data_IF_091039393967
#
_entry.id   IF_091039393967
#
_cell.length_a   1.000
_cell.length_b   1.000
_cell.length_c   1.000
_cell.angle_alpha   90.00
_cell.angle_beta   90.00
_cell.angle_gamma   90.00
#
_symmetry.space_group_name_H-M   'P 1'
#
loop_
_entity.id
_entity.type
_entity.pdbx_description
1 polymer ?
#
# COMPACT_ATOMS: atom_id res chain seq x y z
N UNK A 1 40.97 38.27 5.73
CA UNK A 1 39.76 36.94 4.72
C UNK A 1 39.02 36.09 5.39
N UNK A 2 37.43 37.66 4.91
CA UNK A 2 36.22 36.43 5.64
C UNK A 2 36.46 34.90 5.81
N UNK A 3 35.87 34.45 6.50
CA UNK A 3 35.47 33.15 6.49
C UNK A 3 34.13 32.76 5.85
N UNK A 4 33.76 32.67 5.00
CA UNK A 4 32.47 32.55 4.22
C UNK A 4 31.71 31.43 5.28
N UNK A 5 30.82 31.98 5.87
CA UNK A 5 29.92 31.03 6.53
C UNK A 5 28.92 30.62 5.01
N UNK A 6 29.28 29.53 4.58
CA UNK A 6 28.39 28.69 3.90
C UNK A 6 27.17 28.34 5.01
N UNK A 7 26.07 28.95 5.06
CA UNK A 7 24.84 28.52 5.70
C UNK A 7 24.76 27.12 5.31
N UNK A 8 24.27 26.61 6.30
CA UNK A 8 23.59 25.02 6.44
C UNK A 8 22.33 25.27 5.34
N UNK A 9 22.26 24.46 4.62
CA UNK A 9 20.57 24.02 3.88
C UNK A 9 20.52 23.62 4.54
N UNK A 10 20.71 22.89 5.31
CA UNK A 10 19.40 22.11 6.69
C UNK A 10 19.42 22.15 7.90
N UNK A 11 18.02 22.25 8.22
CA UNK A 11 17.40 22.94 10.04
C UNK A 11 18.64 22.06 10.79
N UNK A 12 18.92 22.93 12.10
CA UNK A 12 19.23 22.34 13.42
C UNK A 12 19.19 20.87 13.32
N UNK A 13 20.73 19.89 13.85
CA UNK A 13 20.18 18.53 13.88
C UNK A 13 19.12 18.15 14.73
N UNK A 14 19.26 18.91 15.88
CA UNK A 14 18.09 18.67 16.79
C UNK A 14 16.63 18.90 16.42
N UNK A 15 16.64 20.13 15.55
CA UNK A 15 15.35 20.23 14.95
C UNK A 15 14.98 19.02 14.00
N UNK A 16 16.04 18.67 13.24
CA UNK A 16 15.49 17.37 12.22
C UNK A 16 15.02 16.50 12.97
N UNK A 17 16.00 15.96 14.39
CA UNK A 17 15.91 14.84 14.95
C UNK A 17 14.28 14.83 15.57
N UNK A 18 13.97 16.08 15.66
CA UNK A 18 12.25 16.11 16.64
C UNK A 18 10.99 16.00 15.34
N UNK A 19 11.37 16.41 14.32
CA UNK A 19 10.63 15.53 13.01
C UNK A 19 10.71 14.61 12.74
N UNK A 20 11.89 13.96 12.67
CA UNK A 20 12.08 12.36 12.44
C UNK A 20 11.48 11.55 13.39
N UNK A 21 11.32 12.29 14.87
CA UNK A 21 10.94 11.31 15.94
C UNK A 21 9.30 11.00 16.04
N UNK A 22 8.48 12.40 15.09
CA UNK A 22 6.97 12.46 15.01
C UNK A 22 6.45 11.35 14.69
N UNK A 23 5.64 10.37 14.60
CA UNK A 23 5.00 9.20 14.10
C UNK A 23 6.12 8.20 14.19
N UNK A 24 7.63 8.37 14.48
CA UNK A 24 8.16 7.08 14.80
C UNK A 24 7.80 5.98 15.76
N UNK A 25 7.94 4.70 15.72
CA UNK A 25 7.73 3.69 16.61
C UNK A 25 8.75 3.86 17.72
N UNK A 26 9.89 3.60 16.99
CA UNK A 26 11.52 4.09 17.34
C UNK A 26 12.75 3.50 16.71
N UNK A 27 13.35 4.83 16.69
CA UNK A 27 14.96 4.66 16.55
C UNK A 27 15.94 4.17 17.36
N UNK A 28 16.48 3.01 17.03
CA UNK A 28 17.17 2.11 17.00
C UNK A 28 18.64 2.98 17.20
N UNK A 29 19.42 3.34 17.89
CA UNK A 29 20.74 3.96 18.10
C UNK A 29 20.33 5.69 17.96
N UNK A 30 19.52 6.58 18.36
CA UNK A 30 19.27 7.51 18.05
C UNK A 30 20.49 8.69 18.57
N UNK A 31 21.26 8.40 19.37
CA UNK A 31 22.36 9.43 19.20
C UNK A 31 23.30 8.80 18.19
N UNK A 32 23.40 7.93 17.48
CA UNK A 32 24.00 7.64 16.20
C UNK A 32 23.42 8.75 14.88
N UNK A 33 21.96 8.68 15.09
CA UNK A 33 21.15 9.31 14.10
C UNK A 33 21.72 10.80 14.30
N UNK A 34 21.62 11.43 15.58
CA UNK A 34 21.65 12.87 15.84
C UNK A 34 23.52 13.08 15.34
N UNK A 35 24.30 11.76 15.44
CA UNK A 35 25.88 12.28 15.39
C UNK A 35 25.80 12.65 13.76
N UNK A 36 24.97 11.80 13.26
CA UNK A 36 24.84 11.67 11.51
C UNK A 36 24.09 13.11 11.23
N UNK A 37 23.70 13.13 11.73
CA UNK A 37 22.61 14.58 11.11
C UNK A 37 23.76 15.88 11.63
N UNK A 38 25.00 15.89 12.54
CA UNK A 38 25.96 17.05 12.63
C UNK A 38 26.59 16.99 11.82
N UNK A 39 26.47 16.51 10.94
CA UNK A 39 27.79 15.92 9.62
C UNK A 39 27.51 17.27 8.37
N UNK A 40 26.10 17.14 8.51
CA UNK A 40 25.39 18.51 7.71
C UNK A 40 25.88 18.07 6.28
N UNK A 41 25.50 16.99 6.02
CA UNK A 41 25.49 16.27 4.77
C UNK A 41 24.11 15.98 4.42
N UNK A 42 23.59 15.73 2.91
CA UNK A 42 22.87 14.51 2.71
C UNK A 42 23.09 13.46 3.19
N UNK A 43 22.22 12.28 3.76
CA UNK A 43 21.89 11.69 4.35
C UNK A 43 21.46 10.22 3.36
N UNK A 44 22.03 9.24 2.94
CA UNK A 44 21.19 8.14 2.04
C UNK A 44 20.34 7.55 3.41
N UNK A 45 19.08 7.72 2.64
CA UNK A 45 17.96 6.66 3.46
C UNK A 45 17.44 5.75 2.74
N UNK A 46 17.20 4.89 3.18
CA UNK A 46 16.35 3.56 2.26
C UNK A 46 15.10 3.12 3.00
N UNK A 47 14.28 2.97 2.11
CA UNK A 47 13.27 2.13 2.54
C UNK A 47 12.69 1.18 1.11
N UNK A 48 12.73 -0.12 1.40
CA UNK A 48 12.32 -1.22 0.37
C UNK A 48 10.51 -1.79 0.23
N UNK A 49 10.28 -2.08 -0.50
CA UNK A 49 8.71 -2.71 -0.86
C UNK A 49 9.53 -3.52 -1.94
N UNK A 50 8.55 -4.99 -1.53
CA UNK A 50 7.99 -6.05 -2.51
C UNK A 50 7.01 -5.78 -2.79
N UNK A 51 7.07 -5.69 -4.11
CA UNK A 51 6.15 -5.60 -5.15
C UNK A 51 5.37 -6.79 -5.41
N UNK A 52 4.44 -7.21 -4.10
CA UNK A 52 3.92 -8.53 -3.96
C UNK A 52 2.40 -8.59 -4.37
N UNK A 53 1.51 -7.29 -4.68
CA UNK A 53 0.32 -7.09 -5.38
C UNK A 53 0.70 -5.51 -6.25
N UNK A 54 -0.28 -5.44 -7.22
CA UNK A 54 -0.28 -4.18 -7.93
C UNK A 54 -0.16 -2.68 -6.91
N UNK A 55 -1.43 -2.90 -5.95
CA UNK A 55 -1.80 -1.34 -5.31
C UNK A 55 -1.31 -1.56 -4.00
N UNK A 56 -0.42 0.37 -3.45
CA UNK A 56 -0.34 0.03 -2.20
C UNK A 56 -1.51 0.42 -1.68
N UNK A 57 -1.08 0.94 -0.32
CA UNK A 57 -2.83 0.67 0.73
C UNK A 57 -2.25 2.25 1.95
N UNK A 58 -2.95 2.57 2.41
CA UNK A 58 -2.39 3.65 3.60
C UNK A 58 -1.59 3.14 4.79
N UNK A 59 -1.60 1.69 5.24
CA UNK A 59 -0.68 1.26 5.86
C UNK A 59 0.66 1.23 5.32
N UNK A 60 0.98 1.27 4.27
CA UNK A 60 2.54 1.39 3.11
C UNK A 60 2.93 2.72 3.62
N UNK A 61 1.80 3.86 3.57
CA UNK A 61 2.05 5.19 3.19
C UNK A 61 2.46 5.73 4.25
N UNK A 62 2.10 4.94 5.81
CA UNK A 62 3.13 5.68 6.92
C UNK A 62 4.63 5.81 6.90
N UNK A 63 4.94 4.74 6.28
CA UNK A 63 6.59 4.32 5.88
C UNK A 63 6.89 5.51 4.60
N UNK A 64 6.19 5.80 3.93
CA UNK A 64 6.25 6.45 2.83
C UNK A 64 6.18 8.17 3.10
N UNK A 65 5.16 8.02 4.23
CA UNK A 65 5.39 9.72 4.99
C UNK A 65 6.73 9.93 5.99
N UNK A 66 7.03 8.68 6.32
CA UNK A 66 8.78 8.90 6.94
C UNK A 66 9.92 9.68 5.42
N UNK A 67 9.44 8.48 4.99
CA UNK A 67 10.50 8.64 3.73
C UNK A 67 10.67 10.27 3.30
N UNK A 68 8.88 10.66 3.13
CA UNK A 68 9.03 12.09 2.46
C UNK A 68 9.62 12.97 3.48
N UNK A 69 9.51 12.80 5.00
CA UNK A 69 10.24 13.72 5.98
C UNK A 69 11.43 13.82 5.85
N UNK A 70 12.18 12.73 5.43
CA UNK A 70 13.86 13.17 5.06
C UNK A 70 13.85 13.61 3.59
N UNK A 71 13.31 13.88 2.32
CA UNK A 71 13.52 14.22 1.36
C UNK A 71 13.06 15.80 1.57
N UNK A 72 12.36 16.10 2.77
CA UNK A 72 11.54 17.81 2.87
C UNK A 72 12.67 18.10 3.66
N UNK A 73 13.56 17.21 4.54
CA UNK A 73 14.58 17.74 5.04
C UNK A 73 15.98 18.01 4.44
N UNK A 74 15.68 17.51 2.81
CA UNK A 74 16.66 17.72 1.87
C UNK A 74 17.76 16.75 1.89
N UNK A 75 17.93 15.58 2.56
CA UNK A 75 18.55 14.06 2.90
C UNK A 75 18.04 13.02 1.12
N UNK A 76 19.05 12.07 0.84
CA UNK A 76 18.83 11.69 -0.37
C UNK A 76 17.86 10.41 -0.11
N UNK A 77 16.51 9.82 -0.51
CA UNK A 77 15.93 9.43 -0.35
C UNK A 77 15.89 8.16 -1.13
N UNK A 78 15.72 6.76 -1.12
CA UNK A 78 16.29 6.02 -2.35
C UNK A 78 14.47 4.80 -1.55
N UNK A 79 13.84 5.19 -2.54
CA UNK A 79 12.73 3.99 -2.95
C UNK A 79 13.41 2.34 -3.49
N UNK A 80 13.64 1.61 -2.43
CA UNK A 80 14.24 0.44 -3.06
C UNK A 80 13.08 -0.53 -3.21
N UNK A 81 12.81 -0.98 -4.81
CA UNK A 81 11.72 -1.92 -5.25
C UNK A 81 12.56 -3.54 -4.78
N UNK A 82 11.98 -4.04 -4.45
CA UNK A 82 12.50 -5.56 -4.07
C UNK A 82 12.10 -6.95 -4.58
N UNK A 83 12.31 -6.33 -6.02
CA UNK A 83 11.80 -7.16 -7.13
C UNK A 83 13.10 -8.50 -6.83
N UNK A 84 14.05 -8.57 -6.67
CA UNK A 84 14.80 -10.24 -6.35
C UNK A 84 14.22 -10.77 -5.28
N UNK A 85 14.11 -9.39 -4.18
CA UNK A 85 13.54 -10.40 -2.63
C UNK A 85 11.84 -10.87 -2.67
N UNK A 86 11.19 -10.31 -3.69
CA UNK A 86 9.96 -10.37 -4.03
C UNK A 86 9.81 -12.10 -4.49
N UNK A 87 10.76 -12.32 -5.40
CA UNK A 87 10.66 -13.89 -5.72
C UNK A 87 11.16 -14.88 -4.75
N UNK A 88 12.01 -14.42 -3.70
CA UNK A 88 12.23 -15.17 -2.14
C UNK A 88 10.90 -15.39 -1.29
N UNK A 89 10.41 -14.41 -1.21
CA UNK A 89 9.38 -13.84 -0.41
C UNK A 89 9.78 -13.72 1.08
N UNK A 90 9.30 -12.51 1.70
CA UNK A 90 9.25 -12.02 2.88
C UNK A 90 8.68 -12.63 4.05
N UNK A 91 9.11 -13.70 5.08
CA UNK A 91 8.23 -14.28 6.12
C UNK A 91 8.05 -13.75 7.11
N UNK A 92 8.29 -12.39 7.26
CA UNK A 92 7.86 -11.40 8.50
C UNK A 92 6.30 -11.40 8.35
N UNK A 93 6.00 -11.72 10.05
CA UNK A 93 5.01 -11.74 10.16
C UNK A 93 3.68 -12.64 9.58
N UNK A 94 4.27 -13.56 8.97
CA UNK A 94 3.55 -14.60 8.07
C UNK A 94 3.55 -16.30 8.94
N UNK A 95 2.04 -16.96 8.71
CA UNK A 95 2.38 -18.09 9.08
C UNK A 95 2.34 -19.26 8.62
N UNK A 96 2.67 -18.74 7.39
CA UNK A 96 2.45 -20.01 5.88
C UNK A 96 3.68 -19.14 4.84
N UNK A 97 4.82 -20.36 4.13
CA UNK A 97 5.00 -19.88 3.09
C UNK A 97 4.42 -18.68 1.71
N UNK A 98 4.94 -18.18 1.26
CA UNK A 98 4.53 -17.33 0.07
C UNK A 98 4.66 -17.72 -0.76
N UNK A 99 3.47 -18.31 -1.68
CA UNK A 99 3.80 -18.53 -3.42
C UNK A 99 4.68 -17.73 -3.90
N UNK A 100 5.57 -17.94 -4.89
CA UNK A 100 6.94 -17.50 -5.52
C UNK A 100 6.21 -16.81 -6.99
N UNK A 101 6.72 -15.06 -6.79
CA UNK A 101 5.74 -14.36 -8.15
C UNK A 101 6.90 -14.77 -9.25
N UNK A 102 6.11 -14.63 -10.47
CA UNK A 102 7.12 -14.63 -11.79
C UNK A 102 7.39 -13.37 -12.01
N UNK A 103 8.97 -13.20 -12.75
CA UNK A 103 9.68 -11.80 -12.92
C UNK A 103 8.49 -10.72 -13.54
N UNK A 104 7.84 -11.20 -15.01
CA UNK A 104 6.78 -10.38 -15.27
C UNK A 104 5.54 -9.93 -14.38
N UNK A 105 5.20 -10.52 -13.43
CA UNK A 105 4.38 -10.22 -12.61
C UNK A 105 4.91 -9.20 -11.48
N UNK A 106 6.35 -9.27 -11.16
CA UNK A 106 6.73 -8.49 -10.22
C UNK A 106 7.26 -7.36 -10.52
N UNK A 107 7.79 -7.19 -12.33
CA UNK A 107 7.75 -5.80 -13.03
C UNK A 107 6.29 -5.09 -13.08
N UNK A 108 5.22 -5.81 -13.23
CA UNK A 108 3.94 -5.08 -13.59
C UNK A 108 3.88 -4.40 -12.15
N UNK A 109 3.73 -5.09 -11.20
CA UNK A 109 3.47 -4.32 -9.71
C UNK A 109 4.44 -3.06 -9.55
N UNK A 110 5.54 -3.38 -10.03
CA UNK A 110 6.77 -2.47 -9.81
C UNK A 110 6.29 -1.08 -10.61
N UNK A 111 5.86 -1.11 -11.65
CA UNK A 111 5.56 -0.08 -12.94
C UNK A 111 4.65 0.80 -11.47
N UNK A 112 3.63 -0.04 -11.09
CA UNK A 112 2.21 0.71 -10.70
C UNK A 112 2.82 1.07 -8.79
N UNK A 113 3.93 0.52 -8.04
CA UNK A 113 4.05 1.02 -7.03
C UNK A 113 4.88 2.38 -7.24
N UNK A 114 5.64 2.76 -8.44
CA UNK A 114 5.97 4.04 -9.05
C UNK A 114 5.19 4.87 -8.87
N UNK A 115 4.49 4.63 -9.55
CA UNK A 115 3.37 5.74 -10.04
C UNK A 115 2.60 6.29 -8.48
N UNK A 116 2.22 5.22 -7.70
CA UNK A 116 1.27 5.76 -6.35
C UNK A 116 2.64 5.86 -5.46
N UNK A 117 3.72 5.74 -5.34
CA UNK A 117 4.94 6.55 -4.56
C UNK A 117 5.00 8.00 -5.00
N UNK A 118 5.08 8.58 -6.28
CA UNK A 118 4.84 9.75 -6.65
C UNK A 118 3.53 10.79 -6.25
N UNK A 119 2.71 9.73 -5.68
CA UNK A 119 1.50 10.93 -4.95
C UNK A 119 1.71 11.26 -3.88
N UNK A 120 3.23 10.88 -2.98
CA UNK A 120 3.89 10.89 -1.84
C UNK A 120 5.09 12.05 -2.21
N UNK A 121 5.93 11.35 -2.77
CA UNK A 121 7.28 11.61 -2.97
C UNK A 121 7.28 12.48 -4.20
N UNK A 122 8.26 13.25 -3.96
CA UNK A 122 9.03 14.21 -5.26
C UNK A 122 9.36 13.06 -6.45
N UNK A 123 9.45 12.97 -7.35
CA UNK A 123 10.25 12.11 -8.70
C UNK A 123 11.95 12.99 -8.85
N UNK A 124 11.76 13.97 -8.37
CA UNK A 124 12.76 14.61 -9.03
C UNK A 124 14.25 14.85 -7.81
N UNK A 125 13.72 14.29 -6.59
CA UNK A 125 14.38 13.88 -5.30
C UNK A 125 14.36 12.33 -4.81
N UNK A 126 13.91 11.66 -5.72
CA UNK A 126 13.60 10.42 -5.36
C UNK A 126 14.48 9.17 -6.45
N UNK A 127 15.22 8.33 -5.39
CA UNK A 127 15.79 7.25 -6.20
C UNK A 127 15.11 6.06 -6.14
N UNK A 128 14.68 6.15 -7.52
CA UNK A 128 13.93 4.39 -7.85
C UNK A 128 15.14 3.46 -7.78
N UNK A 129 15.30 2.79 -7.16
CA UNK A 129 16.56 1.42 -7.22
C UNK A 129 15.47 0.04 -7.39
N UNK A 130 16.03 -1.00 -8.18
CA UNK A 130 15.93 -2.37 -7.94
C UNK A 130 16.80 -3.37 -7.52
N UNK A 131 16.57 -4.28 -6.23
CA UNK A 131 17.83 -4.96 -5.93
C UNK A 131 18.24 -6.32 -6.79
N UNK A 132 17.76 -6.35 -7.95
CA UNK A 132 17.99 -7.38 -8.82
C UNK A 132 19.10 -6.71 -9.40
N UNK A 133 19.82 -5.45 -9.56
CA UNK A 133 20.80 -4.71 -9.79
C UNK A 133 22.02 -5.41 -9.43
N UNK A 134 22.24 -5.66 -8.21
CA UNK A 134 23.08 -5.98 -7.31
C UNK A 134 22.94 -7.37 -7.76
N UNK A 135 21.82 -7.98 -7.25
CA UNK A 135 21.91 -9.54 -7.28
C UNK A 135 22.03 -10.33 -8.52
N UNK A 136 21.46 -9.63 -9.23
CA UNK A 136 21.75 -10.40 -11.22
C UNK A 136 22.58 -10.80 -10.99
N UNK A 137 24.04 -10.18 -10.36
CA UNK A 137 25.84 -9.93 -10.70
C UNK A 137 26.18 -11.21 -9.75
N UNK A 138 25.11 -11.39 -8.77
CA UNK A 138 25.84 -12.51 -7.71
C UNK A 138 25.76 -13.87 -8.11
N UNK A 139 26.90 -14.72 -7.81
CA UNK A 139 27.01 -15.98 -7.92
C UNK A 139 26.80 -16.58 -6.75
N UNK A 140 25.94 -17.75 -6.80
CA UNK A 140 26.31 -18.87 -5.58
C UNK A 140 27.29 -19.16 -4.68
N UNK A 141 28.22 -18.60 -5.24
CA UNK A 141 29.37 -18.88 -3.90
C UNK A 141 29.59 -17.19 -3.27
N UNK A 142 28.90 -16.22 -4.23
CA UNK A 142 28.41 -15.09 -3.33
C UNK A 142 27.68 -15.03 -2.27
N UNK A 143 26.75 -15.84 -2.53
CA UNK A 143 25.20 -15.93 -2.15
C UNK A 143 25.67 -17.03 -0.67
N UNK A 144 26.61 -17.86 -0.74
CA UNK A 144 27.11 -18.91 0.42
C UNK A 144 27.80 -18.07 1.68
N UNK A 145 28.55 -16.82 0.77
CA UNK A 145 29.53 -16.05 1.54
C UNK A 145 28.88 -15.47 2.63
N UNK A 146 27.69 -14.89 1.96
CA UNK A 146 26.33 -13.75 2.38
C UNK A 146 25.91 -14.85 3.57
N UNK A 147 25.83 -16.02 3.17
CA UNK A 147 25.25 -16.75 4.46
C UNK A 147 26.13 -16.89 5.13
N UNK A 148 27.18 -17.37 5.29
CA UNK A 148 28.17 -17.09 6.01
C UNK A 148 28.46 -16.13 7.41
N UNK A 149 27.64 -15.23 6.71
CA UNK A 149 27.75 -13.95 7.77
C UNK A 149 26.72 -14.55 8.97
N UNK A 150 26.07 -15.01 9.09
CA UNK A 150 24.76 -15.71 10.31
C UNK A 150 24.76 -16.82 10.38
N UNK A 151 24.33 -17.23 11.85
CA UNK A 151 24.28 -18.55 12.11
C UNK A 151 22.43 -18.59 12.20
N UNK A 152 22.02 -19.97 12.11
CA UNK A 152 20.70 -20.48 12.39
C UNK A 152 20.22 -20.18 13.12
N UNK A 153 20.78 -20.80 14.47
CA UNK A 153 20.52 -19.96 15.86
C UNK A 153 19.96 -18.51 15.98
N UNK A 154 20.92 -17.50 15.48
CA UNK A 154 20.52 -16.05 15.17
C UNK A 154 19.32 -16.14 14.44
N UNK A 155 19.03 -16.83 13.64
CA UNK A 155 17.57 -16.20 12.35
C UNK A 155 17.06 -17.28 13.03
N UNK A 156 16.78 -17.99 14.21
CA UNK A 156 15.96 -18.81 14.72
C UNK A 156 15.20 -17.58 15.82
N UNK A 157 16.03 -17.07 16.53
CA UNK A 157 15.50 -15.99 17.47
C UNK A 157 14.74 -15.22 17.07
N UNK A 158 14.20 -14.88 15.88
CA UNK A 158 13.00 -13.75 15.01
C UNK A 158 12.22 -14.33 15.22
N UNK A 159 10.81 -13.52 15.99
CA UNK A 159 9.58 -14.37 16.28
C UNK A 159 9.02 -15.25 15.53
N UNK A 160 8.89 -14.95 14.28
CA UNK A 160 8.04 -15.87 13.28
C UNK A 160 8.72 -17.41 13.17
N UNK A 161 9.89 -17.08 12.93
CA UNK A 161 10.49 -18.58 12.81
C UNK A 161 10.86 -19.16 14.10
N UNK A 162 11.06 -18.58 15.56
CA UNK A 162 10.83 -18.90 16.56
C UNK A 162 9.40 -19.79 17.03
N UNK A 163 8.38 -18.86 16.48
CA UNK A 163 6.93 -19.73 16.92
C UNK A 163 7.02 -20.79 15.76
N UNK A 164 7.20 -20.81 14.81
CA UNK A 164 6.97 -21.71 13.60
C UNK A 164 7.71 -23.21 13.67
N UNK A 165 8.83 -22.93 14.05
CA UNK A 165 10.07 -23.82 14.98
C UNK A 165 9.40 -24.44 16.00
N UNK A 166 8.96 -24.08 17.11
CA UNK A 166 8.18 -24.03 18.44
C UNK A 166 7.05 -25.24 17.89
N UNK A 167 6.16 -24.73 17.02
CA UNK A 167 4.73 -25.27 16.89
C UNK A 167 5.10 -26.36 15.67
N UNK A 168 6.10 -26.72 15.23
CA UNK A 168 6.46 -27.58 14.28
C UNK A 168 5.68 -27.34 12.93
N UNK A 169 5.82 -26.20 12.44
CA UNK A 169 5.44 -25.49 10.94
C UNK A 169 6.49 -25.65 10.61
N UNK A 170 6.47 -25.74 8.91
CA UNK A 170 7.89 -26.27 8.13
C UNK A 170 8.10 -24.28 8.00
N UNK A 171 9.40 -24.48 7.84
CA UNK A 171 10.49 -23.23 7.34
C UNK A 171 11.41 -23.99 6.67
N UNK A 172 11.05 -23.39 5.46
CA UNK A 172 11.77 -23.34 4.21
C UNK A 172 13.17 -22.86 4.02
N UNK A 173 14.59 -23.59 3.61
CA UNK A 173 15.52 -23.04 3.85
C UNK A 173 16.00 -21.82 3.35
N UNK A 174 15.26 -21.45 2.06
CA UNK A 174 15.07 -20.36 1.78
C UNK A 174 15.16 -19.03 2.13
N UNK A 175 13.80 -19.05 3.01
CA UNK A 175 13.28 -18.21 3.78
C UNK A 175 14.34 -17.57 4.83
N UNK A 176 15.24 -18.23 4.90
CA UNK A 176 16.35 -17.90 5.77
C UNK A 176 17.54 -16.71 5.05
N UNK A 177 17.08 -17.14 3.81
CA UNK A 177 17.98 -16.25 3.02
C UNK A 177 17.49 -14.94 2.76
N UNK A 178 15.69 -14.59 2.75
CA UNK A 178 15.39 -13.21 3.02
C UNK A 178 16.11 -12.27 3.59
N UNK A 179 16.68 -12.12 4.73
CA UNK A 179 17.21 -11.15 6.19
C UNK A 179 18.41 -10.57 5.49
N UNK A 180 19.31 -11.96 4.52
CA UNK A 180 20.22 -11.38 4.25
C UNK A 180 20.51 -10.44 3.16
N UNK A 181 19.71 -10.98 2.13
CA UNK A 181 19.39 -10.24 1.00
C UNK A 181 18.91 -9.06 1.45
N UNK A 182 17.97 -8.40 2.29
CA UNK A 182 17.55 -7.17 2.37
C UNK A 182 18.74 -6.93 3.11
N UNK A 183 19.03 -7.29 3.70
CA UNK A 183 20.23 -6.93 4.39
C UNK A 183 21.45 -6.25 4.02
N UNK A 184 22.06 -7.08 3.19
CA UNK A 184 23.10 -6.58 1.92
C UNK A 184 22.50 -5.49 0.88
N UNK A 185 21.13 -5.26 0.57
CA UNK A 185 20.54 -3.88 -0.08
C UNK A 185 21.38 -2.69 0.62
N UNK A 186 21.37 -2.55 2.10
CA UNK A 186 21.97 -1.55 2.72
C UNK A 186 23.43 -1.73 2.39
N UNK A 187 24.16 -2.59 2.17
CA UNK A 187 25.48 -2.29 1.63
C UNK A 187 25.81 -1.49 0.63
N UNK A 188 24.93 -2.41 -0.27
CA UNK A 188 25.01 -2.02 -2.00
C UNK A 188 24.37 -0.48 -2.10
N UNK A 189 23.77 -0.17 -1.24
CA UNK A 189 23.00 1.17 -1.19
C UNK A 189 23.77 2.20 -0.17
N UNK A 190 24.90 1.73 0.84
CA UNK A 190 25.61 2.43 1.80
C UNK A 190 24.54 3.48 2.42
N UNK A 191 23.73 2.37 3.06
CA UNK A 191 22.62 3.13 4.07
C UNK A 191 23.12 4.04 5.18
N UNK A 192 22.43 5.07 4.89
CA UNK A 192 22.88 5.99 6.42
C UNK A 192 22.06 5.48 6.90
N UNK A 193 21.03 5.29 7.16
CA UNK A 193 19.41 5.17 7.49
C UNK A 193 18.73 4.05 6.83
N UNK A 194 17.75 2.97 7.80
CA UNK A 194 16.72 1.95 6.94
C UNK A 194 15.50 2.10 7.42
N UNK A 195 14.45 2.77 6.61
CA UNK A 195 13.12 2.79 7.20
C UNK A 195 12.31 1.47 7.35
N UNK A 196 11.61 1.31 8.07
CA UNK A 196 10.55 0.10 7.77
C UNK A 196 9.31 0.09 9.10
N UNK A 197 8.49 -0.75 8.85
CA UNK A 197 7.53 -1.18 9.98
C UNK A 197 8.07 -2.21 10.88
N UNK A 198 7.26 -1.88 12.21
CA UNK A 198 7.67 -3.00 13.11
C UNK A 198 8.23 -3.96 13.16
N UNK A 199 7.29 -5.08 12.44
CA UNK A 199 7.64 -6.00 11.98
C UNK A 199 8.57 -6.13 11.39
N UNK A 200 9.32 -5.13 10.29
CA UNK A 200 10.51 -5.46 10.04
C UNK A 200 12.05 -5.16 10.33
N UNK A 201 11.78 -5.09 12.11
CA UNK A 201 12.49 -4.76 13.06
C UNK A 201 13.78 -5.69 12.96
N UNK A 202 13.76 -7.10 13.11
CA UNK A 202 14.92 -7.70 12.65
C UNK A 202 15.92 -7.68 11.65
N UNK A 203 14.77 -7.66 10.06
CA UNK A 203 15.26 -7.47 9.11
C UNK A 203 16.65 -6.01 8.83
N UNK A 204 15.66 -4.68 9.41
CA UNK A 204 16.63 -3.64 9.87
C UNK A 204 18.05 -3.67 10.56
N UNK A 205 17.72 -4.95 11.66
CA UNK A 205 19.16 -5.06 12.27
C UNK A 205 20.16 -5.52 11.65
N UNK A 206 19.37 -7.12 10.83
CA UNK A 206 20.46 -7.39 9.58
C UNK A 206 21.23 -6.39 8.97
N UNK A 207 20.63 -5.92 8.07
CA UNK A 207 21.32 -4.78 7.68
C UNK A 207 22.42 -3.76 8.36
N UNK A 208 22.14 -3.49 9.43
CA UNK A 208 23.00 -2.86 10.44
C UNK A 208 24.01 -4.00 11.18
N UNK A 209 23.59 -5.32 11.05
CA UNK A 209 24.69 -5.96 11.18
C UNK A 209 26.20 -6.03 9.99
N UNK A 210 25.36 -6.30 9.33
CA UNK A 210 26.43 -6.71 7.59
C UNK A 210 27.09 -5.35 7.47
N UNK A 211 26.54 -4.27 7.39
CA UNK A 211 27.77 -3.09 7.17
C UNK A 211 28.47 -3.20 7.65
N UNK A 212 28.85 -3.44 9.63
CA UNK A 212 29.78 -3.33 9.98
C UNK A 212 30.61 -4.38 9.50
N UNK A 213 30.08 -5.91 9.27
CA UNK A 213 30.95 -7.17 8.78
C UNK A 213 31.45 -6.48 7.79
N UNK A 214 30.72 -6.26 6.61
CA UNK A 214 31.64 -5.37 5.25
C UNK A 214 32.36 -3.99 5.74
N UNK A 215 32.74 -3.60 6.78
CA UNK A 215 33.67 -2.75 7.22
C UNK A 215 32.89 -0.92 6.55
N UNK A 216 31.51 -1.26 6.52
CA UNK A 216 30.58 -0.09 6.64
C UNK A 216 30.03 0.75 7.60
N UNK A 217 30.15 1.95 7.88
CA UNK A 217 29.61 2.54 9.14
C UNK A 217 27.69 2.11 9.08
N UNK A 218 27.54 1.66 10.12
CA UNK A 218 26.06 0.88 10.55
C UNK A 218 24.95 1.36 9.93
N UNK A 219 24.28 1.52 9.86
CA UNK A 219 23.16 2.52 9.30
C UNK A 219 22.27 2.41 10.42
N UNK A 220 21.50 3.29 10.79
CA UNK A 220 20.20 3.24 11.98
C UNK A 220 18.80 3.06 11.63
N UNK A 221 18.47 2.27 12.52
CA UNK A 221 17.04 1.57 12.15
C UNK A 221 15.89 2.40 12.55
N UNK A 222 15.18 2.64 11.29
CA UNK A 222 13.89 3.64 12.12
C UNK A 222 12.86 2.75 11.99
N UNK A 223 11.98 2.41 12.85
CA UNK A 223 10.71 1.69 13.00
C UNK A 223 9.51 2.98 12.96
N UNK A 224 8.43 2.60 12.33
CA UNK A 224 7.24 2.81 11.70
C UNK A 224 5.98 2.29 12.37
N UNK A 225 5.09 2.16 13.31
CA UNK A 225 4.18 1.86 13.51
C UNK A 225 3.51 0.95 12.40
N UNK A 226 2.57 0.07 12.79
CA UNK A 226 1.61 -0.47 11.68
C UNK A 226 0.58 0.02 12.08
N UNK A 227 -0.36 0.78 11.04
CA UNK A 227 -1.38 1.15 10.95
C UNK A 227 -2.32 0.28 10.45
N UNK A 228 -3.47 0.27 11.45
CA UNK A 228 -4.57 -1.10 11.66
C UNK A 228 -5.41 -0.61 10.49
N UNK A 229 -6.03 -1.69 10.40
CA UNK A 229 -7.11 -1.57 9.48
C UNK A 229 -8.54 -1.37 9.77
N UNK A 230 -9.61 -1.35 8.80
CA UNK A 230 -11.07 -0.53 9.26
C UNK A 230 -11.41 -1.98 10.19
N UNK A 231 -11.17 -2.63 10.51
CA UNK A 231 -11.70 -3.98 10.94
C UNK A 231 -10.90 -3.33 12.55
N UNK A 232 -10.53 -2.68 12.87
CA UNK A 232 -9.48 -1.80 13.93
C UNK A 232 -8.87 -2.68 15.28
N UNK A 233 -8.58 -4.21 14.56
CA UNK A 233 -7.56 -4.64 15.20
C UNK A 233 -6.29 -5.26 14.31
N UNK A 234 -6.65 -5.47 13.33
CA UNK A 234 -5.79 -6.41 12.45
C UNK A 234 -4.91 -4.89 11.25
N UNK A 235 -3.71 -5.55 11.46
CA UNK A 235 -2.59 -4.57 10.16
C UNK A 235 -3.78 -4.44 8.76
N UNK A 236 -3.77 -3.25 8.45
CA UNK A 236 -3.82 -3.36 6.97
C UNK A 236 -3.74 -3.85 5.98
N UNK A 237 -4.37 -4.67 5.80
CA UNK A 237 -4.18 -6.23 4.14
C UNK A 237 -5.16 -5.95 3.16
N UNK A 238 -4.66 -6.11 2.51
CA UNK A 238 -5.86 -6.23 0.84
C UNK A 238 -6.15 -7.68 0.93
N UNK A 239 -5.55 -8.88 2.01
CA UNK A 239 -6.25 -10.37 1.90
C UNK A 239 -7.32 -10.53 3.50
N UNK A 240 -7.12 -9.05 3.86
CA UNK A 240 -8.58 -9.83 4.77
C UNK A 240 -9.35 -8.37 4.34
N UNK A 241 -9.31 -7.82 3.63
CA UNK A 241 -10.64 -6.68 3.00
C UNK A 241 -10.28 -5.54 3.79
N UNK A 242 -9.84 -5.20 4.78
CA UNK A 242 -9.73 -4.37 5.66
C UNK A 242 -8.92 -2.97 5.19
N UNK A 243 -8.59 -2.80 4.03
CA UNK A 243 -7.86 -1.94 3.65
C UNK A 243 -8.40 -0.58 3.07
N UNK A 244 -7.85 0.75 2.76
CA UNK A 244 -8.03 1.93 1.75
C UNK A 244 -6.72 1.78 0.97
N UNK A 245 -7.11 1.89 -0.26
CA UNK A 245 -5.81 1.68 -1.26
C UNK A 245 -5.52 3.36 -2.17
N UNK A 246 -4.34 3.37 -2.01
CA UNK A 246 -3.93 4.20 -2.79
C UNK A 246 -4.05 5.34 -3.79
N UNK A 247 -5.04 4.25 -4.86
CA UNK A 247 -5.38 4.47 -5.87
C UNK A 247 -7.43 4.18 -5.84
N UNK A 248 -7.63 4.10 -4.62
CA UNK A 248 -9.49 3.88 -4.82
C UNK A 248 -10.23 5.20 -5.37
N UNK A 249 -10.90 5.05 -5.89
CA UNK A 249 -11.57 6.33 -6.60
C UNK A 249 -12.42 6.99 -5.21
N UNK A 250 -12.59 8.49 -5.51
CA UNK A 250 -12.65 9.50 -4.17
C UNK A 250 -13.81 8.95 -3.30
N UNK A 251 -14.79 8.75 -3.66
CA UNK A 251 -15.96 7.91 -3.21
C UNK A 251 -15.75 7.02 -2.52
N UNK A 252 -14.80 5.93 -2.62
CA UNK A 252 -14.66 4.59 -2.06
C UNK A 252 -13.76 4.92 -0.76
N UNK A 253 -12.21 5.79 -1.01
CA UNK A 253 -11.56 6.22 -0.35
C UNK A 253 -12.28 7.44 0.86
N UNK A 254 -12.62 7.93 0.64
CA UNK A 254 -13.72 8.72 1.58
C UNK A 254 -14.81 7.75 2.48
N UNK A 255 -15.54 7.10 1.83
CA UNK A 255 -16.45 6.36 2.52
C UNK A 255 -15.27 4.90 3.46
N UNK A 256 -13.85 4.48 2.97
CA UNK A 256 -13.57 3.74 3.57
C UNK A 256 -13.16 4.75 5.06
N UNK A 257 -12.98 6.02 4.71
CA UNK A 257 -12.32 6.48 5.98
C UNK A 257 -13.23 7.08 6.79
N UNK A 258 -14.56 7.11 6.66
CA UNK A 258 -16.06 7.47 7.60
C UNK A 258 -16.15 6.06 8.15
N UNK A 259 -15.97 5.27 7.33
CA UNK A 259 -16.26 3.67 8.12
C UNK A 259 -15.42 3.21 8.67
N UNK A 260 -14.24 3.51 9.65
CA UNK A 260 -13.27 3.39 10.51
C UNK A 260 -13.68 3.45 11.54
N UNK A 261 -13.39 2.17 12.64
CA UNK A 261 -13.86 3.00 14.22
C UNK A 261 -13.63 4.14 15.00
N UNK A 262 -14.30 5.00 15.68
CA UNK A 262 -14.16 6.12 16.16
C UNK A 262 -13.00 5.91 17.12
N UNK A 263 -12.02 4.68 17.76
CA UNK A 263 -10.72 4.18 18.88
C UNK A 263 -9.90 5.01 17.95
N UNK A 264 -10.01 4.73 16.82
CA UNK A 264 -8.64 5.00 15.46
C UNK A 264 -9.00 6.26 14.81
N UNK A 265 -9.80 7.16 15.24
CA UNK A 265 -9.17 8.45 15.05
C UNK A 265 -8.04 9.16 15.30
N UNK A 266 -7.48 9.43 16.65
CA UNK A 266 -6.52 9.36 16.82
C UNK A 266 -5.23 9.35 16.00
N UNK A 267 -5.41 7.94 16.20
CA UNK A 267 -4.20 6.89 15.64
C UNK A 267 -4.11 7.24 13.89
N UNK A 268 -5.28 7.11 13.48
CA UNK A 268 -4.81 7.82 11.82
C UNK A 268 -4.56 8.71 11.67
N UNK A 269 -5.28 10.25 12.36
CA UNK A 269 -4.74 11.79 12.17
C UNK A 269 -3.45 11.59 12.68
N UNK A 270 -2.67 11.00 13.11
CA UNK A 270 -1.05 10.65 13.68
C UNK A 270 -0.31 10.21 12.32
N UNK A 271 -0.80 9.26 12.31
CA UNK A 271 -0.24 8.29 11.29
C UNK A 271 -0.69 8.51 10.10
N UNK A 272 -1.28 9.46 9.32
CA UNK A 272 -1.65 10.17 7.85
C UNK A 272 -1.61 11.18 7.37
N UNK A 273 -2.00 11.85 8.55
CA UNK A 273 -2.69 13.44 8.16
C UNK A 273 -1.28 14.71 8.32
N UNK A 274 -0.89 15.73 7.36
CA UNK A 274 -0.08 16.09 7.52
C UNK A 274 -0.47 17.55 8.36
N UNK A 275 -1.59 17.61 9.49
CA UNK A 275 -1.86 19.20 10.13
C UNK A 275 -0.57 18.69 10.93
N UNK A 276 -0.20 19.89 12.01
CA UNK A 276 0.26 19.96 13.03
C UNK A 276 -0.36 18.84 14.41
N UNK A 277 0.29 18.43 15.14
CA UNK A 277 0.00 17.82 16.17
C UNK A 277 -1.12 18.94 17.32
N UNK A 278 -0.79 20.17 17.27
CA UNK A 278 -1.24 21.23 17.79
C UNK A 278 -2.90 21.46 17.05
N UNK A 279 -3.16 20.86 15.77
CA UNK A 279 -4.28 21.14 15.19
C UNK A 279 -4.68 19.57 15.20
N UNK A 280 -4.08 18.74 15.48
CA UNK A 280 -4.87 16.96 15.45
C UNK A 280 -5.42 17.22 16.77
N UNK A 281 -4.90 17.83 18.11
CA UNK A 281 -5.23 18.14 19.54
C UNK A 281 -6.24 18.55 19.38
N UNK A 282 -6.56 20.11 19.09
CA UNK A 282 -7.48 20.59 18.86
C UNK A 282 -9.01 19.77 18.15
N UNK A 283 -8.49 19.27 17.40
CA UNK A 283 -9.65 18.10 16.70
C UNK A 283 -10.09 17.19 18.04
N UNK A 284 -9.37 16.63 18.44
CA UNK A 284 -9.52 15.57 19.59
C UNK A 284 -10.13 16.02 20.83
N UNK A 285 -9.70 17.41 21.35
CA UNK A 285 -10.31 17.92 22.51
C UNK A 285 -11.57 18.24 21.85
N UNK A 286 -12.21 18.73 20.87
CA UNK A 286 -13.72 19.15 20.29
C UNK A 286 -14.03 17.52 20.42
N UNK A 287 -13.89 16.64 20.08
CA UNK A 287 -14.34 15.41 20.10
C UNK A 287 -15.05 14.83 21.54
N UNK A 288 -13.65 15.05 22.51
CA UNK A 288 -13.98 15.22 24.08
C UNK A 288 -14.95 16.05 24.61
N UNK A 289 -15.31 17.57 23.72
CA UNK A 289 -16.46 18.21 24.34
C UNK A 289 -18.16 17.76 23.69
N UNK A 290 -18.05 17.15 22.81
CA UNK A 290 -19.20 16.40 22.25
C UNK A 290 -19.20 17.34 20.83
N UNK A 291 -18.38 16.97 20.19
CA UNK A 291 -18.13 17.34 18.57
C UNK A 291 -18.45 15.66 17.96
N UNK A 292 -19.32 15.69 16.91
CA UNK A 292 -19.39 14.33 16.41
C UNK A 292 -18.42 13.78 15.62
N UNK A 293 -17.84 12.78 15.83
CA UNK A 293 -16.65 12.15 15.56
C UNK A 293 -16.82 11.77 13.51
N UNK A 294 -18.07 11.95 13.39
CA UNK A 294 -17.99 11.82 11.88
C UNK A 294 -17.66 12.53 10.97
N UNK A 295 -17.92 14.13 11.47
CA UNK A 295 -17.27 15.75 11.19
C UNK A 295 -15.50 15.50 11.10
N UNK A 296 -15.09 14.88 12.59
CA UNK A 296 -13.49 14.83 12.23
C UNK A 296 -12.88 13.80 11.42
N UNK A 297 -13.97 12.48 11.16
CA UNK A 297 -13.17 11.58 10.00
C UNK A 297 -13.48 12.46 8.64
N UNK A 298 -14.44 13.31 8.49
CA UNK A 298 -14.42 13.67 7.08
C UNK A 298 -13.33 14.52 7.04
N UNK A 299 -12.99 15.44 8.22
CA UNK A 299 -11.73 16.22 7.91
C UNK A 299 -10.82 15.75 6.97
N UNK A 300 -10.31 14.34 7.84
CA UNK A 300 -8.89 13.17 7.10
C UNK A 300 -9.36 12.77 5.73
N UNK A 301 -10.93 12.45 5.87
CA UNK A 301 -11.12 11.85 4.47
C UNK A 301 -11.03 13.38 2.83
N UNK A 302 -11.25 14.24 3.64
CA UNK A 302 -10.96 15.40 2.51
C UNK A 302 -9.51 15.52 2.42
N UNK A 303 -9.04 15.48 3.28
CA UNK A 303 -7.29 15.73 2.86
C UNK A 303 -7.11 14.42 2.34
N UNK A 304 -7.29 13.26 2.82
CA UNK A 304 -6.63 11.83 1.66
C UNK A 304 -7.05 12.31 0.66
N UNK A 305 -8.10 12.30 0.00
CA UNK A 305 -8.73 12.32 -1.41
C UNK A 305 -8.04 13.55 -1.62
N UNK A 306 -7.92 14.73 -1.45
CA UNK A 306 -7.09 15.95 -1.81
C UNK A 306 -5.37 15.13 -2.59
N UNK A 307 -4.98 14.82 -1.66
CA UNK A 307 -3.60 14.20 -1.85
C UNK A 307 -3.94 13.36 -2.73
N UNK A 308 -4.35 12.25 -2.84
CA UNK A 308 -3.95 11.02 -3.58
C UNK A 308 -4.82 11.53 -5.03
N UNK A 309 -5.94 12.50 -4.89
CA UNK A 309 -6.47 12.97 -6.25
C UNK A 309 -5.90 14.07 -6.66
N UNK A 310 -7.40 15.01 -6.51
CA UNK A 310 -6.98 16.82 -6.27
C UNK A 310 -8.35 17.44 -5.49
N UNK A 311 -7.81 18.81 -5.29
CA UNK A 311 -9.03 19.66 -4.78
C UNK A 311 -10.71 19.76 -5.15
N UNK A 312 -10.52 19.22 -6.52
CA UNK A 312 -12.01 19.60 -6.93
C UNK A 312 -12.58 17.93 -6.72
N UNK A 313 -11.81 16.79 -6.87
CA UNK A 313 -11.57 15.66 -6.18
C UNK A 313 -12.58 15.06 -4.44
N UNK A 314 -11.33 16.19 -3.79
CA UNK A 314 -12.29 16.22 -2.71
C UNK A 314 -13.45 16.97 -1.93
N UNK A 315 -13.13 18.28 -2.95
CA UNK A 315 -14.89 18.99 -2.52
C UNK A 315 -15.72 18.30 -3.47
N UNK A 316 -15.93 17.13 -4.33
CA UNK A 316 -16.81 16.70 -4.35
C UNK A 316 -16.82 15.16 -4.01
N UNK A 317 -16.04 14.81 -2.93
CA UNK A 317 -15.72 13.51 -2.67
C UNK A 317 -17.68 12.46 -1.95
N UNK A 318 -17.72 14.30 -1.21
CA UNK A 318 -19.36 13.41 -0.75
C UNK A 318 -20.16 13.67 -1.20
N UNK A 319 -20.35 14.09 -2.53
CA UNK A 319 -21.35 13.69 -3.62
C UNK A 319 -20.84 11.86 -3.97
N UNK A 320 -20.03 12.17 -4.28
CA UNK A 320 -19.42 10.54 -5.10
C UNK A 320 -19.30 9.46 -3.79
N UNK A 321 -19.11 9.44 -2.28
CA UNK A 321 -19.11 8.59 -1.81
C UNK A 321 -20.97 8.73 -1.15
N UNK A 322 -21.51 9.47 -2.18
CA UNK A 322 -23.76 9.09 -1.81
C UNK A 322 -23.74 8.32 -3.02
N UNK A 323 -22.78 7.93 -3.75
CA UNK A 323 -23.13 7.64 -4.97
C UNK A 323 -23.41 5.60 -4.70
N UNK A 324 -24.01 5.22 -3.92
CA UNK A 324 -25.03 3.98 -4.72
C UNK A 324 -25.77 5.16 -5.42
N UNK A 325 -25.34 4.27 -6.42
CA UNK A 325 -26.05 4.42 -8.07
C UNK A 325 -27.48 4.63 -7.38
N UNK A 326 -27.55 5.63 -8.07
CA UNK A 326 -28.64 6.71 -7.71
C UNK A 326 -29.60 6.30 -9.12
N UNK A 327 -30.91 5.37 -8.75
CA UNK A 327 -31.74 4.50 -9.74
C UNK A 327 -32.15 5.75 -10.95
N UNK A 328 -31.27 5.74 -12.04
CA UNK A 328 -30.92 6.06 -13.18
C UNK A 328 -29.65 6.74 -13.27
N UNK A 329 -28.64 6.64 -12.97
CA UNK A 329 -27.25 7.24 -13.25
C UNK A 329 -26.42 6.22 -13.26
N UNK A 330 -25.58 5.93 -14.88
CA UNK A 330 -24.91 5.93 -15.28
C UNK A 330 -23.55 5.78 -14.91
N UNK A 331 -22.41 5.09 -14.05
CA UNK A 331 -21.27 5.43 -14.15
C UNK A 331 -20.69 5.55 -15.65
N UNK A 332 -19.32 7.23 -15.52
CA UNK A 332 -18.78 7.23 -16.59
C UNK A 332 -17.56 5.68 -16.51
N UNK A 333 -17.36 5.15 -15.78
CA UNK A 333 -16.56 4.32 -16.06
C UNK A 333 -17.31 3.19 -16.40
N UNK A 334 -18.62 2.96 -16.60
CA UNK A 334 -19.27 1.52 -16.54
C UNK A 334 -18.81 0.69 -17.87
N UNK A 335 -18.42 -0.36 -17.20
CA UNK A 335 -17.87 -1.41 -18.45
C UNK A 335 -19.00 -1.69 -19.75
N UNK A 336 -18.28 -1.79 -20.90
CA UNK A 336 -18.90 -1.40 -22.22
C UNK A 336 -18.53 -3.61 -22.89
N UNK A 337 -19.67 -3.71 -23.05
CA UNK A 337 -19.73 -5.24 -23.58
C UNK A 337 -20.88 -5.34 -25.07
N UNK A 338 -19.83 -6.11 -25.98
CA UNK A 338 -20.90 -6.50 -27.01
C UNK A 338 -21.01 -7.66 -27.30
N UNK A 339 -22.19 -8.31 -27.37
CA UNK A 339 -22.79 -9.47 -27.39
C UNK A 339 -23.16 -9.68 -29.04
N UNK A 340 -22.77 -10.78 -30.19
CA UNK A 340 -23.67 -11.11 -31.14
C UNK A 340 -24.58 -11.94 -30.92
N UNK A 341 -25.70 -11.04 -31.72
CA UNK A 341 -26.99 -12.39 -31.69
C UNK A 341 -26.88 -13.27 -32.46
N UNK A 342 -26.43 -13.30 -33.22
CA UNK A 342 -25.89 -14.93 -34.55
C UNK A 342 -25.59 -15.66 -34.05
N UNK A 343 -24.21 -15.84 -32.29
CA UNK A 343 -24.36 -16.77 -31.41
C UNK A 343 -25.21 -17.57 -30.99
N UNK A 344 -26.51 -16.94 -30.99
CA UNK A 344 -27.53 -17.27 -30.27
C UNK A 344 -28.97 -17.08 -31.00
N UNK A 345 -28.54 -17.66 -31.96
CA UNK A 345 -30.18 -17.56 -32.98
C UNK A 345 -30.60 -16.59 -32.76
N UNK A 346 -30.50 -15.39 -32.51
CA UNK A 346 -31.20 -14.03 -33.08
C UNK A 346 -32.02 -13.26 -32.08
N UNK A 347 -32.06 -14.38 -30.86
CA UNK A 347 -32.90 -14.10 -29.71
C UNK A 347 -32.37 -14.46 -28.14
N UNK A 348 -31.85 -13.47 -27.05
CA UNK A 348 -31.16 -13.85 -25.72
C UNK A 348 -31.76 -13.65 -24.93
N UNK A 349 -31.76 -14.30 -23.96
CA UNK A 349 -32.60 -13.87 -22.82
C UNK A 349 -31.59 -13.64 -21.42
N UNK A 350 -32.34 -12.92 -20.46
CA UNK A 350 -31.61 -12.00 -19.94
C UNK A 350 -30.78 -12.76 -19.26
N UNK A 351 -30.69 -14.33 -18.56
CA UNK A 351 -30.04 -15.17 -17.71
C UNK A 351 -28.94 -15.18 -18.46
N UNK A 352 -28.64 -15.88 -19.93
CA UNK A 352 -27.31 -15.82 -20.69
C UNK A 352 -26.84 -14.37 -20.72
N UNK A 353 -27.67 -13.40 -20.91
CA UNK A 353 -27.03 -11.76 -21.23
C UNK A 353 -26.07 -11.90 -20.06
N UNK A 354 -26.47 -11.89 -18.69
CA UNK A 354 -25.82 -11.77 -17.38
C UNK A 354 -24.98 -12.38 -17.17
N UNK A 355 -24.74 -13.57 -17.61
CA UNK A 355 -23.44 -14.44 -17.84
C UNK A 355 -22.23 -14.24 -18.60
N UNK A 356 -23.16 -14.00 -20.13
CA UNK A 356 -21.87 -13.56 -21.11
C UNK A 356 -21.24 -11.85 -20.68
N UNK A 357 -21.95 -11.27 -20.55
CA UNK A 357 -21.62 -9.93 -20.03
C UNK A 357 -20.66 -9.72 -18.76
N UNK A 358 -20.52 -10.51 -18.33
CA UNK A 358 -19.81 -11.15 -17.15
C UNK A 358 -20.15 -10.49 -15.37
N UNK A 359 -21.27 -10.52 -15.66
CA UNK A 359 -22.38 -9.45 -14.80
C UNK A 359 -22.50 -10.70 -13.31
N UNK A 360 -22.69 -11.98 -13.99
CA UNK A 360 -22.96 -13.15 -12.49
C UNK A 360 -21.44 -14.15 -13.13
N UNK A 361 -21.15 -15.03 -12.17
CA UNK A 361 -19.65 -15.63 -12.19
C UNK A 361 -20.76 -17.10 -13.53
N UNK A 362 -21.64 -17.55 -13.06
CA UNK A 362 -22.44 -18.67 -14.39
C UNK A 362 -23.93 -18.58 -13.98
N UNK A 363 -24.29 -19.93 -14.91
CA UNK A 363 -25.88 -19.28 -15.35
C UNK A 363 -26.84 -19.72 -14.07
N UNK A 364 -26.42 -20.44 -12.58
CA UNK A 364 -27.14 -20.50 -11.45
C UNK A 364 -27.18 -19.46 -11.15
N UNK A 365 -25.87 -18.53 -10.68
CA UNK A 365 -25.97 -17.62 -10.39
C UNK A 365 -27.04 -16.52 -11.03
N UNK A 366 -26.51 -16.39 -12.13
CA UNK A 366 -27.67 -15.31 -13.02
C UNK A 366 -29.31 -15.99 -12.63
N UNK A 367 -29.51 -17.06 -12.91
CA UNK A 367 -30.87 -18.13 -12.65
C UNK A 367 -31.63 -17.36 -11.27
N UNK A 368 -30.81 -17.43 -10.08
CA UNK A 368 -31.01 -16.98 -8.76
C UNK A 368 -31.24 -15.64 -8.52
N UNK A 369 -30.59 -14.81 -9.44
CA UNK A 369 -30.71 -13.10 -9.24
C UNK A 369 -31.87 -13.16 -9.88
N UNK A 370 -32.30 -13.41 -10.99
CA UNK A 370 -33.86 -13.10 -11.72
C UNK A 370 -34.41 -13.50 -10.73
N UNK A 371 -34.53 -14.79 -10.32
CA UNK A 371 -35.43 -14.81 -9.34
C UNK A 371 -35.62 -14.39 -8.21
N UNK A 372 -34.63 -13.61 -7.58
CA UNK A 372 -34.94 -12.87 -6.79
C UNK A 372 -35.38 -11.43 -6.42
N UNK A 373 -35.61 -11.16 -8.39
CA UNK A 373 -35.80 -9.79 -8.42
C UNK A 373 -35.03 -8.56 -8.81
N UNK A 374 -33.51 -9.32 -8.64
CA UNK A 374 -32.71 -8.46 -8.58
C UNK A 374 -31.73 -7.62 -9.51
N UNK A 375 -32.50 -8.19 -10.91
CA UNK A 375 -32.01 -7.52 -12.29
C UNK A 375 -32.76 -6.64 -12.99
N UNK A 376 -31.76 -6.06 -13.34
CA UNK A 376 -32.92 -4.73 -13.78
C UNK A 376 -32.03 -4.59 -15.15
N UNK A 377 -33.10 -3.99 -16.17
CA UNK A 377 -32.61 -3.45 -17.79
C UNK A 377 -33.13 -2.10 -18.01
N UNK A 378 -32.20 -1.00 -18.26
CA UNK A 378 -32.93 0.43 -18.83
C UNK A 378 -33.15 1.17 -16.89
N UNK A 379 -33.00 0.43 -16.06
CA UNK A 379 -33.37 0.91 -14.58
C UNK A 379 -34.63 0.28 -14.55
N UNK A 380 -35.51 -0.67 -15.41
CA UNK A 380 -36.52 -1.61 -14.96
C UNK A 380 -36.27 -2.61 -14.30
N UNK A 381 -37.09 -3.01 -13.25
CA UNK A 381 -36.60 -4.75 -12.70
C UNK A 381 -37.32 -5.74 -13.92
N UNK A 382 -36.96 -6.59 -13.91
CA UNK A 382 -36.97 -7.31 -15.47
C UNK A 382 -36.92 -9.02 -14.63
N UNK A 383 -37.80 -10.46 -15.21
CA UNK A 383 -38.46 -11.26 -14.97
C UNK A 383 -37.51 -11.91 -16.07
N UNK A 384 -37.75 -13.28 -15.81
CA UNK A 384 -36.96 -14.22 -16.34
C UNK A 384 -37.21 -14.41 -18.35
N UNK A 385 -38.68 -14.30 -18.62
CA UNK A 385 -39.11 -13.27 -19.87
C UNK A 385 -38.46 -13.05 -20.74
N UNK A 386 -37.63 -11.74 -19.93
CA UNK A 386 -37.03 -10.93 -20.91
C UNK A 386 -36.26 -11.35 -21.94
N UNK A 387 -36.25 -10.46 -22.90
CA UNK A 387 -35.21 -11.39 -24.06
C UNK A 387 -34.82 -10.16 -25.06
N UNK A 388 -33.59 -10.17 -25.61
CA UNK A 388 -33.15 -9.35 -26.78
C UNK A 388 -33.52 -9.79 -28.42
N UNK A 389 -34.03 -8.97 -28.83
CA UNK A 389 -34.60 -8.99 -30.67
C UNK A 389 -34.32 -8.60 -31.24
N UNK A 390 -33.57 -7.73 -31.11
CA UNK A 390 -33.08 -6.33 -31.98
C UNK A 390 -31.38 -5.99 -31.17
N UNK A 391 -31.23 -5.14 -32.64
CA UNK A 391 -29.92 -4.57 -32.21
C UNK A 391 -30.45 -3.51 -31.12
N UNK A 392 -29.53 -3.32 -30.31
CA UNK A 392 -29.72 -2.19 -29.23
C UNK A 392 -28.57 -2.30 -27.98
N UNK A 393 -28.62 -1.17 -27.46
CA UNK A 393 -27.62 -0.96 -26.18
C UNK A 393 -28.34 -0.49 -25.18
N UNK A 394 -27.81 -1.34 -24.00
CA UNK A 394 -28.51 -1.58 -22.88
C UNK A 394 -28.27 -1.42 -21.64
N UNK A 395 -28.58 -1.09 -20.77
CA UNK A 395 -27.97 -0.55 -19.31
C UNK A 395 -28.89 -2.00 -18.31
N UNK A 396 -27.43 -3.21 -18.04
CA UNK A 396 -27.84 -4.32 -17.64
C UNK A 396 -27.15 -3.97 -16.19
N UNK A 397 -28.13 -3.86 -15.19
CA UNK A 397 -27.20 -4.31 -13.91
C UNK A 397 -27.93 -5.68 -13.12
N UNK A 398 -27.05 -6.42 -12.38
CA UNK A 398 -27.49 -7.38 -11.24
C UNK A 398 -26.60 -6.89 -10.22
N UNK A 399 -27.76 -7.16 -9.19
CA UNK A 399 -27.63 -5.83 -7.66
C UNK A 399 -27.28 -5.37 -8.05
N UNK A 400 -26.41 -4.45 -6.53
CA UNK A 400 -26.13 -3.24 -6.35
C UNK A 400 -24.79 -2.82 -7.35
N UNK A 401 -23.72 -3.77 -7.41
CA UNK A 401 -22.43 -3.55 -7.52
C UNK A 401 -22.38 -3.77 -8.92
N UNK A 402 -22.66 -5.00 -9.55
CA UNK A 402 -22.76 -5.55 -11.01
C UNK A 402 -23.75 -4.35 -11.85
N UNK A 403 -22.78 -3.75 -13.10
CA UNK A 403 -23.70 -2.91 -14.46
C UNK A 403 -22.86 -3.15 -15.53
N UNK A 404 -23.23 -3.32 -16.23
CA UNK A 404 -22.55 -2.85 -17.33
C UNK A 404 -23.30 -2.16 -18.70
N UNK A 405 -22.79 -1.74 -19.71
CA UNK A 405 -23.77 -1.17 -20.49
C UNK A 405 -23.00 -2.03 -22.11
N UNK A 406 -24.74 -2.92 -22.67
CA UNK A 406 -24.51 -4.28 -23.26
C UNK A 406 -24.93 -3.62 -24.58
N UNK A 407 -24.24 -3.73 -25.40
CA UNK A 407 -24.58 -3.79 -27.02
C UNK A 407 -24.56 -4.86 -27.99
N UNK A 408 -26.00 -4.87 -28.73
CA UNK A 408 -26.28 -6.37 -28.97
C UNK A 408 -25.95 -5.84 -30.92
N UNK A 409 -25.49 -7.22 -31.31
CA UNK A 409 -25.20 -6.79 -32.70
C UNK A 409 -25.41 -7.85 -33.64
N UNK A 410 -25.57 -8.16 -34.59
CA UNK A 410 -26.39 -9.52 -35.12
C UNK A 410 -25.01 -9.91 -35.61
#
# INVERSE_FOLDING_TARGET
MCLGFVMSNFLPAEEQLALIQRGTHEIISEEDLLKKLKENRPLKIKAGFDPTAPDLHLGHTVLINKLKTFQDLGHEVTFLIGDYTAMIGDPTGKSATRPPLSREQVEANAKTYQEQVFKILDPNKTKVRFNSEWFNQKSAADLIQLASQQTVSRMLERDDFTKRYSNHQPIAIHEFLYPLVQGYDSIALEADVELGGTDQTFNLLMGRTLQSRYGQESQVCITVPILEGLDGVNKMSKSLGNYIGVFDTPGAMYQKVLSMPDSLIERYFDLLSFKSLDEIKVLLDEIAAGRNPQEVKRILALELVERFHDAEAAANAHKSAGNRITEGEVPEDTPEVTISRGEFGGEIFIATILRVAGLNPNAAAAKDAVARGAVKVDWNAVDASFSVKENGTFIIQSGKKAIARVTFTD
#
